data_IF_400682059937
#
_entry.id   IF_400682059937
#
_cell.length_a   1.000
_cell.length_b   1.000
_cell.length_c   1.000
_cell.angle_alpha   90.00
_cell.angle_beta   90.00
_cell.angle_gamma   90.00
#
_symmetry.space_group_name_H-M   'P 1'
#
loop_
_entity.id
_entity.type
_entity.pdbx_description
1 polymer ?
#
# COMPACT_ATOMS: atom_id res chain seq x y z
N UNK A 1 36.97 6.03 4.72
CA UNK A 1 36.73 4.72 5.01
C UNK A 1 36.22 4.48 6.24
N UNK A 2 35.04 4.05 6.09
CA UNK A 2 34.21 3.42 7.39
C UNK A 2 33.53 2.39 6.15
N UNK A 3 33.09 1.27 5.89
CA UNK A 3 32.21 0.07 5.07
C UNK A 3 31.36 -0.22 6.64
N UNK A 4 29.93 -0.29 6.74
CA UNK A 4 28.73 -1.20 6.86
C UNK A 4 28.36 -2.03 6.22
N UNK A 5 28.88 -3.24 6.04
CA UNK A 5 27.95 -4.48 5.68
C UNK A 5 27.18 -4.66 6.64
N UNK A 6 25.67 -4.69 5.66
CA UNK A 6 24.75 -5.08 6.92
C UNK A 6 23.32 -5.58 5.77
N UNK A 7 23.61 -6.45 4.72
CA UNK A 7 22.24 -7.36 4.32
C UNK A 7 22.13 -8.30 5.39
N UNK A 8 20.78 -8.20 5.92
CA UNK A 8 20.01 -9.49 6.62
C UNK A 8 19.87 -10.17 5.49
N UNK A 9 20.45 -11.60 5.87
CA UNK A 9 20.11 -12.75 5.21
C UNK A 9 18.27 -13.23 5.78
N UNK A 10 17.77 -13.36 4.71
CA UNK A 10 16.26 -14.21 4.65
C UNK A 10 16.08 -15.01 5.41
N UNK A 11 16.96 -16.15 5.96
CA UNK A 11 17.13 -17.00 6.81
C UNK A 11 16.94 -16.42 8.40
N UNK A 12 17.68 -15.47 8.48
CA UNK A 12 18.10 -14.63 9.76
C UNK A 12 16.39 -13.76 9.92
N UNK A 13 15.49 -13.06 8.94
CA UNK A 13 14.16 -12.95 9.07
C UNK A 13 13.75 -14.03 8.70
N UNK A 14 13.30 -14.91 8.72
CA UNK A 14 12.60 -15.73 8.60
C UNK A 14 12.88 -16.94 10.39
N UNK A 15 14.01 -16.51 10.49
CA UNK A 15 14.23 -17.27 12.26
C UNK A 15 13.13 -16.11 13.49
N UNK A 16 13.61 -14.59 13.11
CA UNK A 16 12.74 -13.69 14.10
C UNK A 16 11.47 -13.91 13.79
N UNK A 17 10.64 -14.14 12.63
CA UNK A 17 9.41 -14.36 12.37
C UNK A 17 8.84 -15.56 13.07
N UNK A 18 9.83 -16.85 13.22
CA UNK A 18 9.54 -18.04 13.87
C UNK A 18 9.38 -17.98 15.18
N UNK A 19 10.50 -17.06 15.56
CA UNK A 19 10.64 -16.93 17.29
C UNK A 19 9.44 -16.08 17.79
N UNK A 20 9.24 -14.89 17.34
CA UNK A 20 7.96 -14.11 17.17
C UNK A 20 6.65 -15.16 17.66
N UNK A 21 6.52 -15.68 16.58
CA UNK A 21 5.61 -16.29 16.21
C UNK A 21 5.11 -17.92 16.96
N UNK A 22 6.26 -18.46 18.01
CA UNK A 22 6.27 -19.56 19.03
C UNK A 22 5.98 -18.97 20.34
N UNK A 23 5.89 -17.80 20.49
CA UNK A 23 5.93 -17.00 21.82
C UNK A 23 4.28 -17.08 21.89
N UNK A 24 3.40 -17.14 20.50
CA UNK A 24 1.74 -16.78 20.79
C UNK A 24 0.89 -17.81 20.58
N UNK A 25 1.59 -19.60 20.15
CA UNK A 25 0.93 -20.27 19.65
C UNK A 25 0.43 -21.44 20.92
N UNK A 26 0.13 -20.74 21.82
CA UNK A 26 -0.76 -21.39 22.99
C UNK A 26 -2.27 -21.27 22.99
N UNK A 27 -2.82 -22.13 22.60
CA UNK A 27 -4.24 -22.52 22.33
C UNK A 27 -5.25 -21.59 21.54
N UNK A 28 -5.37 -22.50 20.74
CA UNK A 28 -6.78 -22.65 20.31
C UNK A 28 -7.54 -22.92 18.83
N UNK A 29 -7.97 -24.12 18.65
CA UNK A 29 -8.47 -24.55 17.79
C UNK A 29 -10.12 -24.11 16.80
N UNK A 30 -10.94 -24.33 15.68
CA UNK A 30 -12.25 -24.17 14.66
C UNK A 30 -13.01 -24.53 14.92
N UNK A 31 -14.06 -23.78 15.02
CA UNK A 31 -15.76 -23.96 14.32
C UNK A 31 -15.69 -23.85 12.86
N UNK A 32 -16.82 -24.39 12.60
CA UNK A 32 -17.33 -24.83 10.55
C UNK A 32 -17.78 -24.21 9.95
N UNK A 33 -17.43 -24.47 8.62
CA UNK A 33 -18.80 -23.20 7.87
C UNK A 33 -18.32 -24.82 6.76
N UNK A 34 -19.88 -24.74 6.18
CA UNK A 34 -19.87 -25.97 5.37
C UNK A 34 -19.55 -24.93 3.54
N UNK A 35 -19.24 -26.61 2.82
CA UNK A 35 -18.58 -26.30 1.24
C UNK A 35 -19.43 -27.30 0.62
N UNK A 36 -20.06 -27.06 -0.51
CA UNK A 36 -20.66 -27.50 -1.04
C UNK A 36 -19.56 -28.76 -1.92
N UNK A 37 -20.49 -29.95 -2.38
CA UNK A 37 -19.75 -30.88 -3.52
C UNK A 37 -19.46 -30.73 -4.78
N UNK A 38 -18.00 -30.96 -4.72
CA UNK A 38 -17.81 -31.74 -6.25
C UNK A 38 -16.87 -31.60 -7.04
N UNK A 39 -15.86 -32.13 -6.85
CA UNK A 39 -14.96 -32.86 -7.77
C UNK A 39 -14.39 -34.35 -7.42
N UNK A 40 -14.35 -35.64 -8.36
CA UNK A 40 -13.80 -36.75 -7.69
C UNK A 40 -12.59 -36.98 -8.33
N UNK A 41 -11.58 -37.41 -7.03
CA UNK A 41 -11.21 -38.51 -7.90
C UNK A 41 -10.52 -39.27 -6.65
N UNK A 42 -10.02 -40.49 -6.59
CA UNK A 42 -10.54 -41.82 -5.54
C UNK A 42 -8.57 -41.59 -4.59
N UNK A 43 -8.83 -42.39 -3.37
CA UNK A 43 -7.70 -42.94 -3.16
C UNK A 43 -7.23 -42.61 -1.63
N UNK A 44 -8.04 -43.63 -0.99
CA UNK A 44 -7.93 -42.91 0.73
C UNK A 44 -6.29 -43.69 1.63
N UNK A 45 -6.25 -43.06 2.29
CA UNK A 45 -6.04 -43.27 4.02
C UNK A 45 -6.35 -42.53 5.00
N UNK A 46 -6.68 -43.14 5.94
CA UNK A 46 -7.61 -42.25 7.38
C UNK A 46 -6.25 -41.76 8.46
N UNK A 47 -6.95 -40.83 9.03
CA UNK A 47 -6.70 -40.63 10.39
C UNK A 47 -6.18 -38.68 10.25
N UNK A 48 -6.75 -37.98 11.47
CA UNK A 48 -7.56 -37.98 12.72
C UNK A 48 -8.34 -36.65 13.23
N UNK A 49 -9.22 -36.71 13.99
CA UNK A 49 -9.68 -35.60 14.32
C UNK A 49 -9.51 -34.73 15.43
N UNK A 50 -9.59 -33.22 14.95
CA UNK A 50 -10.19 -32.75 16.74
C UNK A 50 -10.43 -31.12 15.73
N UNK A 51 -10.99 -30.36 16.38
CA UNK A 51 -12.03 -30.46 17.61
C UNK A 51 -12.37 -29.35 18.96
N UNK A 52 -12.44 -28.28 18.23
CA UNK A 52 -12.51 -27.31 19.78
C UNK A 52 -12.42 -25.91 18.35
N UNK A 53 -13.86 -25.28 18.52
CA UNK A 53 -13.59 -23.67 18.97
C UNK A 53 -13.04 -23.13 20.08
N UNK A 54 -12.51 -22.35 20.52
CA UNK A 54 -13.28 -21.37 21.60
C UNK A 54 -12.56 -19.76 22.08
N UNK A 55 -13.29 -18.57 21.03
CA UNK A 55 -13.59 -17.35 22.41
C UNK A 55 -12.11 -16.66 22.81
N UNK A 56 -11.92 -15.68 22.50
CA UNK A 56 -11.38 -14.42 23.26
C UNK A 56 -11.51 -14.32 24.42
N UNK A 57 -10.69 -14.25 25.88
CA UNK A 57 -11.04 -14.39 26.95
C UNK A 57 -11.59 -12.78 27.53
N UNK A 58 -11.68 -11.97 26.99
CA UNK A 58 -11.56 -10.34 27.29
C UNK A 58 -11.17 -9.36 26.58
N UNK A 59 -11.39 -8.31 26.17
CA UNK A 59 -11.75 -7.24 25.60
C UNK A 59 -10.95 -6.04 26.24
N UNK A 60 -10.55 -5.35 25.96
CA UNK A 60 -10.54 -3.84 25.68
C UNK A 60 -8.87 -3.37 27.16
N UNK A 61 -8.41 -2.86 26.04
CA UNK A 61 -8.10 -0.86 26.65
C UNK A 61 -7.38 -0.09 25.70
N UNK A 62 -8.03 0.78 25.13
CA UNK A 62 -7.56 1.25 23.93
C UNK A 62 -6.32 2.20 24.12
N UNK A 63 -6.14 2.22 22.80
CA UNK A 63 -5.63 3.94 22.39
C UNK A 63 -6.29 4.58 21.36
N UNK A 64 -6.79 5.67 21.97
CA UNK A 64 -7.46 6.36 20.73
C UNK A 64 -6.88 7.88 20.36
N UNK A 65 -6.72 8.18 19.29
CA UNK A 65 -6.00 9.11 18.29
C UNK A 65 -4.75 8.40 17.74
N UNK A 66 -4.52 8.66 16.79
CA UNK A 66 -4.01 9.85 16.04
C UNK A 66 -4.51 10.25 14.56
N UNK A 67 -4.67 11.22 14.34
CA UNK A 67 -5.24 11.85 12.64
C UNK A 67 -3.82 11.51 11.68
N UNK A 68 -3.58 10.57 11.86
CA UNK A 68 -2.13 10.66 11.44
C UNK A 68 -1.98 10.10 9.59
N UNK A 69 -1.68 10.92 8.59
CA UNK A 69 -1.44 10.82 7.67
C UNK A 69 -0.14 10.76 6.79
N UNK A 70 0.85 9.29 6.93
CA UNK A 70 1.56 9.46 5.72
C UNK A 70 1.98 9.60 4.18
N UNK A 71 2.62 10.34 4.16
CA UNK A 71 2.87 10.59 2.61
C UNK A 71 4.33 10.31 1.85
N UNK A 72 4.25 9.43 0.88
CA UNK A 72 5.70 8.51 0.54
C UNK A 72 5.91 9.90 -0.50
N UNK A 73 6.94 10.57 -0.85
CA UNK A 73 7.99 10.69 -1.55
C UNK A 73 8.36 10.04 -2.56
N UNK A 74 8.70 9.97 -4.19
CA UNK A 74 9.50 8.67 -4.55
C UNK A 74 11.12 9.20 -4.56
N UNK A 75 12.32 8.23 -4.58
CA UNK A 75 13.58 8.76 -4.82
C UNK A 75 14.00 8.36 -6.39
N UNK A 76 12.97 7.40 -6.96
CA UNK A 76 13.56 6.86 -8.54
C UNK A 76 13.11 8.45 -8.96
N UNK A 77 14.44 8.90 -10.28
CA UNK A 77 13.76 9.10 -11.33
C UNK A 77 12.56 9.09 -11.87
N UNK A 78 11.69 10.23 -11.97
CA UNK A 78 9.90 9.48 -11.91
C UNK A 78 9.34 9.64 -11.02
N UNK A 79 7.77 9.79 -10.76
CA UNK A 79 7.16 9.45 -9.72
C UNK A 79 6.57 10.46 -8.44
N UNK A 80 7.19 11.81 -9.09
CA UNK A 80 7.27 12.37 -7.83
C UNK A 80 5.61 13.20 -7.84
N UNK A 81 5.72 13.45 -6.77
CA UNK A 81 4.66 14.89 -6.86
C UNK A 81 5.60 16.16 -6.90
N UNK A 82 5.07 17.21 -7.75
CA UNK A 82 5.49 18.26 -8.19
C UNK A 82 4.72 19.18 -7.44
N UNK A 83 3.78 18.83 -6.67
CA UNK A 83 3.07 19.84 -5.55
C UNK A 83 2.75 19.38 -4.24
N UNK A 84 3.61 18.56 -3.59
CA UNK A 84 3.42 18.12 -2.46
C UNK A 84 3.18 18.88 -1.23
N UNK A 85 3.99 20.05 -1.02
CA UNK A 85 3.66 21.30 -0.11
C UNK A 85 2.42 21.26 -0.14
N UNK A 86 1.92 21.81 -1.26
CA UNK A 86 0.37 22.15 -1.45
C UNK A 86 -0.86 20.98 -1.03
N UNK A 87 -0.20 19.64 -1.24
CA UNK A 87 -1.33 18.69 -0.90
C UNK A 87 -1.05 18.21 0.91
N UNK A 88 0.03 18.79 1.61
CA UNK A 88 0.96 18.58 3.23
C UNK A 88 -0.34 19.49 3.48
N UNK A 89 -0.54 21.21 2.91
CA UNK A 89 -1.30 22.02 3.02
C UNK A 89 -2.69 21.80 3.59
N UNK A 90 -3.00 21.28 2.29
CA UNK A 90 -4.60 20.64 2.06
C UNK A 90 -5.05 19.61 3.29
N UNK A 91 -4.27 18.39 3.30
CA UNK A 91 -4.48 17.49 4.33
C UNK A 91 -4.06 18.02 5.87
N UNK A 92 -3.28 19.05 6.05
CA UNK A 92 -3.44 19.58 7.35
C UNK A 92 -4.60 20.74 7.46
N UNK A 93 -4.98 21.26 6.60
CA UNK A 93 -6.30 21.82 6.16
C UNK A 93 -7.67 21.36 6.86
N UNK A 94 -7.70 19.93 6.31
CA UNK A 94 -8.67 18.54 6.56
C UNK A 94 -8.73 18.49 8.08
N UNK A 95 -7.63 18.64 8.69
CA UNK A 95 -7.28 18.41 9.83
C UNK A 95 -6.48 17.17 10.33
N UNK A 96 -5.85 16.90 9.41
CA UNK A 96 -4.72 15.37 9.59
C UNK A 96 -3.49 16.29 9.93
N UNK A 97 -3.16 15.33 10.88
CA UNK A 97 -1.41 15.17 11.39
C UNK A 97 -0.77 14.72 10.13
N UNK A 98 0.22 15.27 9.57
CA UNK A 98 1.21 14.71 8.52
C UNK A 98 2.40 14.46 8.30
N UNK A 99 2.96 13.06 8.50
CA UNK A 99 3.75 12.89 8.31
C UNK A 99 4.33 12.93 6.90
N UNK A 100 5.78 13.17 6.35
CA UNK A 100 6.53 12.92 5.24
C UNK A 100 7.34 11.95 5.63
N UNK A 101 7.38 10.73 4.13
CA UNK A 101 8.39 9.35 4.51
C UNK A 101 9.60 10.04 3.82
N UNK A 102 10.90 10.99 4.12
CA UNK A 102 11.86 10.90 3.27
C UNK A 102 12.55 9.59 3.57
N UNK A 103 13.76 9.44 2.70
CA UNK A 103 14.56 8.90 2.47
C UNK A 103 15.34 8.40 3.72
N UNK A 104 15.53 9.45 4.34
CA UNK A 104 15.97 9.21 5.01
C UNK A 104 15.54 8.69 6.95
N UNK A 105 14.24 9.01 7.06
CA UNK A 105 13.01 8.12 7.73
C UNK A 105 12.77 6.39 7.33
N UNK A 106 13.16 6.35 6.11
CA UNK A 106 12.57 4.99 5.83
C UNK A 106 14.00 4.00 5.94
N UNK A 107 14.85 4.62 6.21
CA UNK A 107 16.33 3.57 6.15
C UNK A 107 16.38 2.88 7.42
N UNK A 108 15.60 3.50 8.92
CA UNK A 108 15.57 2.20 9.83
C UNK A 108 14.26 1.73 9.87
N UNK A 109 14.08 0.95 9.41
CA UNK A 109 12.89 -0.16 8.99
C UNK A 109 12.34 0.19 10.85
N UNK A 110 12.42 -0.37 11.30
CA UNK A 110 12.08 -0.48 12.60
C UNK A 110 11.21 0.47 13.52
N UNK A 111 12.00 1.81 13.32
CA UNK A 111 11.22 3.32 13.50
C UNK A 111 10.24 3.27 12.72
N UNK A 112 10.68 3.43 10.93
CA UNK A 112 9.53 3.67 10.43
C UNK A 112 8.42 2.41 10.84
N UNK A 113 8.40 1.37 10.48
CA UNK A 113 7.18 0.29 10.84
C UNK A 113 6.44 0.74 12.30
N UNK A 114 7.24 1.77 13.36
CA UNK A 114 6.54 2.40 14.19
C UNK A 114 5.55 3.38 14.18
N UNK A 115 6.23 4.44 13.35
CA UNK A 115 5.57 5.48 12.68
C UNK A 115 4.28 4.97 12.16
N UNK A 116 4.34 3.89 10.71
CA UNK A 116 3.12 3.60 10.49
C UNK A 116 2.01 3.15 10.94
N UNK A 117 2.33 2.48 11.87
CA UNK A 117 1.51 1.57 12.89
C UNK A 117 0.51 2.60 13.59
N UNK A 118 1.43 3.84 13.46
CA UNK A 118 0.34 4.64 14.34
C UNK A 118 -0.53 5.84 13.51
N UNK A 119 -0.65 5.02 11.89
CA UNK A 119 -1.09 6.23 10.73
C UNK A 119 -2.22 5.48 10.87
N UNK A 120 -3.21 6.40 10.50
CA UNK A 120 -4.99 5.86 9.90
C UNK A 120 -5.08 5.91 8.56
N UNK A 121 -4.00 6.82 7.79
CA UNK A 121 -4.34 6.63 6.54
C UNK A 121 -2.73 6.66 5.74
N UNK A 122 -2.28 6.20 4.32
CA UNK A 122 -1.44 6.15 3.60
C UNK A 122 -1.49 6.48 2.59
N UNK A 123 -0.55 7.29 1.77
CA UNK A 123 -1.07 7.94 0.58
C UNK A 123 0.20 8.14 -0.33
N UNK A 124 0.13 7.56 -1.31
CA UNK A 124 1.38 7.48 -2.10
C UNK A 124 1.27 7.28 -3.40
N UNK A 125 2.18 7.23 -4.29
CA UNK A 125 2.05 6.80 -5.82
C UNK A 125 2.44 5.80 -6.25
N UNK A 126 2.04 5.07 -6.88
CA UNK A 126 2.27 3.55 -7.42
C UNK A 126 3.63 3.60 -7.55
N UNK A 127 4.27 2.59 -6.69
CA UNK A 127 5.98 2.61 -6.98
C UNK A 127 6.73 3.23 -5.82
N UNK A 128 5.41 4.34 -4.85
CA UNK A 128 6.43 4.90 -3.97
C UNK A 128 6.64 4.27 -2.65
N UNK A 129 7.02 3.00 -2.87
CA UNK A 129 7.06 2.57 -1.45
C UNK A 129 5.80 1.55 -0.61
N UNK A 130 4.73 1.77 -1.47
CA UNK A 130 3.75 0.95 -0.88
C UNK A 130 3.25 -0.11 -0.06
N UNK A 131 4.66 -0.82 -0.09
CA UNK A 131 4.66 -1.76 0.32
C UNK A 131 4.74 -2.09 1.66
N UNK A 132 5.11 -0.80 2.05
CA UNK A 132 5.30 -0.67 3.69
C UNK A 132 3.53 -0.28 4.00
N UNK A 133 2.70 -0.40 3.74
CA UNK A 133 1.08 -0.48 3.99
C UNK A 133 1.21 -1.99 5.24
N UNK A 134 2.01 -2.60 4.64
CA UNK A 134 2.20 -4.28 5.63
C UNK A 134 1.93 -3.73 7.17
N UNK A 135 2.53 -2.69 7.12
CA UNK A 135 2.78 -2.01 8.79
C UNK A 135 1.66 -1.04 9.62
N UNK A 136 0.74 -0.71 8.74
CA UNK A 136 0.04 -0.11 9.17
C UNK A 136 -1.60 -1.17 9.67
N UNK A 137 -2.37 -0.71 10.72
CA UNK A 137 -3.13 -1.07 11.62
C UNK A 137 -4.09 -1.58 10.74
N UNK A 138 -5.37 -2.97 11.06
CA UNK A 138 -6.47 -3.21 10.08
C UNK A 138 -7.30 -2.33 10.41
N UNK A 139 -8.08 -2.00 9.32
CA UNK A 139 -8.67 -0.95 8.77
C UNK A 139 -8.04 0.63 8.95
N UNK A 140 -7.43 0.48 8.73
CA UNK A 140 -6.78 2.05 7.80
C UNK A 140 -6.49 1.94 6.42
N UNK A 141 -6.51 3.26 6.14
CA UNK A 141 -6.91 3.71 4.83
C UNK A 141 -5.72 3.38 3.72
N UNK A 142 -5.80 2.93 2.62
CA UNK A 142 -4.47 3.05 1.70
C UNK A 142 -4.73 4.26 0.29
N UNK A 143 -4.38 5.07 0.27
CA UNK A 143 -4.83 6.25 -0.72
C UNK A 143 -3.71 5.76 -1.63
N UNK A 144 -3.76 5.11 -2.64
CA UNK A 144 -2.89 4.92 -4.02
C UNK A 144 -2.90 5.76 -5.24
N UNK A 145 -2.43 6.55 -5.43
CA UNK A 145 -2.10 8.14 -6.97
C UNK A 145 -2.00 6.60 -8.12
N UNK A 146 -2.53 6.74 -8.61
CA UNK A 146 -2.29 5.61 -10.17
C UNK A 146 -1.80 6.68 -11.17
N UNK A 147 -0.94 6.60 -11.72
CA UNK A 147 0.08 7.16 -12.91
C UNK A 147 -0.95 7.01 -14.09
N UNK A 148 -0.42 7.42 -15.11
CA UNK A 148 -0.85 7.16 -16.39
C UNK A 148 0.14 5.50 -16.97
N UNK A 149 -1.02 4.88 -17.70
CA UNK A 149 -0.82 2.92 -17.93
C UNK A 149 -0.29 2.14 -16.61
N UNK A 150 -0.69 2.69 -15.71
CA UNK A 150 -0.58 1.58 -14.46
C UNK A 150 -1.79 1.20 -13.81
N UNK A 151 -2.81 1.40 -14.47
CA UNK A 151 -4.11 1.33 -13.71
C UNK A 151 -4.11 -0.75 -13.44
N UNK A 152 -3.50 -1.50 -14.35
CA UNK A 152 -4.08 -3.14 -13.61
C UNK A 152 -2.89 -3.33 -12.78
N UNK A 153 -1.47 -2.36 -13.34
CA UNK A 153 -0.82 -2.74 -12.07
C UNK A 153 -0.61 -2.09 -10.44
N UNK A 154 -1.37 -0.93 -10.73
CA UNK A 154 -1.77 -0.87 -9.32
C UNK A 154 -2.79 -2.03 -8.80
N UNK A 155 -3.86 -1.93 -9.58
CA UNK A 155 -5.09 -2.92 -8.81
C UNK A 155 -4.62 -4.01 -8.31
N UNK A 156 -3.76 -4.84 -8.94
CA UNK A 156 -3.01 -6.13 -8.95
C UNK A 156 -1.83 -5.78 -8.00
N UNK A 157 -1.31 -5.51 -7.83
CA UNK A 157 0.14 -4.74 -7.25
C UNK A 157 -0.26 -4.44 -5.41
N UNK A 158 -0.82 -3.46 -5.89
CA UNK A 158 -1.80 -3.20 -4.14
C UNK A 158 -3.33 -3.11 -4.03
N UNK A 159 -3.87 -2.59 -5.22
CA UNK A 159 -5.80 -2.51 -4.19
C UNK A 159 -5.91 -4.00 -3.97
N UNK A 160 -5.82 -5.67 -4.63
CA UNK A 160 -6.13 -6.45 -4.31
C UNK A 160 -5.67 -6.64 -3.05
N UNK A 161 -4.49 -6.92 -2.77
CA UNK A 161 -3.61 -7.11 -1.48
C UNK A 161 -3.56 -6.03 -0.49
N UNK A 162 -3.98 -5.16 -0.39
CA UNK A 162 -4.67 -4.16 0.44
C UNK A 162 -5.90 -4.38 1.48
N UNK A 163 -6.76 -5.17 0.25
CA UNK A 163 -7.80 -4.96 0.95
C UNK A 163 -7.71 -6.78 1.86
N UNK A 164 -6.97 -7.92 1.06
CA UNK A 164 -6.81 -9.09 2.15
C UNK A 164 -5.79 -9.04 3.57
N UNK A 165 -5.15 -7.68 3.19
CA UNK A 165 -4.76 -7.35 4.88
C UNK A 165 -5.63 -6.39 5.63
N UNK A 166 -6.96 -6.50 5.43
CA UNK A 166 -7.63 -5.91 5.86
C UNK A 166 -7.93 -4.17 6.01
N UNK A 167 -6.99 -3.49 5.09
CA UNK A 167 -6.76 -2.10 4.61
C UNK A 167 -8.26 -1.93 3.90
N UNK A 168 -8.87 -0.65 4.17
CA UNK A 168 -9.52 0.11 3.15
C UNK A 168 -8.45 0.85 2.04
N UNK A 169 -9.05 0.43 0.74
CA UNK A 169 -8.19 0.72 -0.67
C UNK A 169 -8.78 1.80 -1.09
N UNK A 170 -8.14 2.84 -1.88
CA UNK A 170 -8.65 4.11 -2.34
C UNK A 170 -7.77 4.69 -3.52
N UNK A 171 -8.60 4.57 -4.52
CA UNK A 171 -7.58 5.13 -5.87
C UNK A 171 -7.95 6.78 -6.06
N UNK A 172 -6.91 7.22 -6.48
CA UNK A 172 -6.81 8.23 -7.56
C UNK A 172 -6.06 7.80 -8.69
N UNK A 173 -6.70 8.27 -9.38
CA UNK A 173 -6.19 7.90 -10.84
C UNK A 173 -5.82 9.56 -11.63
N UNK A 174 -4.79 10.03 -11.73
CA UNK A 174 -4.52 10.89 -12.32
C UNK A 174 -5.36 11.00 -13.66
N UNK A 175 -5.73 12.63 -13.68
CA UNK A 175 -5.88 12.80 -15.42
C UNK A 175 -4.27 13.05 -16.33
N UNK A 176 -4.58 12.81 -17.95
CA UNK A 176 -3.54 13.49 -18.40
C UNK A 176 -2.64 14.96 -18.41
N UNK A 177 -3.57 15.79 -17.82
CA UNK A 177 -3.08 16.84 -17.32
C UNK A 177 -1.88 17.20 -16.21
N UNK A 178 -2.73 16.33 -15.42
CA UNK A 178 -1.53 16.18 -14.15
C UNK A 178 -0.11 15.29 -14.10
N UNK A 179 -0.23 14.56 -15.27
CA UNK A 179 1.57 13.84 -15.72
C UNK A 179 1.76 15.38 -16.10
N UNK A 180 3.52 14.91 -15.96
CA UNK A 180 4.41 15.63 -16.82
C UNK A 180 4.25 15.06 -18.22
N UNK A 181 4.16 13.68 -18.52
CA UNK A 181 4.37 13.57 -19.94
C UNK A 181 3.28 14.19 -20.96
N UNK A 182 2.12 14.86 -20.56
CA UNK A 182 1.43 15.14 -20.82
C UNK A 182 1.85 16.29 -22.41
N UNK A 183 2.61 17.44 -20.62
CA UNK A 183 3.03 18.59 -21.59
C UNK A 183 4.63 18.42 -21.94
N UNK A 184 5.43 17.13 -22.04
CA UNK A 184 6.25 16.84 -22.92
C UNK A 184 6.09 16.09 -24.13
N UNK A 185 5.25 15.57 -24.14
CA UNK A 185 4.45 14.79 -25.48
C UNK A 185 3.34 15.50 -25.94
N UNK A 186 2.23 15.95 -25.38
CA UNK A 186 1.52 16.62 -26.39
C UNK A 186 0.23 15.78 -25.77
N UNK A 187 -1.25 16.25 -26.33
CA UNK A 187 -2.16 15.44 -25.64
C UNK A 187 -2.77 14.39 -26.78
N UNK A 188 -1.71 14.49 -27.97
CA UNK A 188 -2.32 13.79 -28.87
C UNK A 188 -1.64 12.55 -29.38
N UNK A 189 -0.09 12.23 -28.62
CA UNK A 189 0.54 11.66 -28.71
C UNK A 189 0.36 10.27 -28.31
N UNK A 190 1.02 8.73 -28.70
CA UNK A 190 0.29 7.84 -28.34
C UNK A 190 0.53 7.32 -26.59
N UNK A 191 1.57 7.86 -26.42
CA UNK A 191 2.07 7.76 -24.72
C UNK A 191 0.73 8.40 -24.09
N UNK A 192 -0.07 9.27 -24.12
CA UNK A 192 -1.58 9.79 -23.75
C UNK A 192 -2.35 8.84 -23.94
N UNK A 193 -2.77 9.06 -25.23
CA UNK A 193 -4.13 8.66 -25.82
C UNK A 193 -4.12 6.87 -26.04
N UNK A 194 -3.23 6.49 -26.35
CA UNK A 194 -2.42 5.22 -26.60
C UNK A 194 -1.74 3.73 -25.63
N UNK A 195 -1.68 4.29 -24.37
CA UNK A 195 -0.73 3.55 -23.48
C UNK A 195 -0.11 2.34 -23.93
N UNK A 196 -1.42 1.17 -24.45
CA UNK A 196 -1.17 -0.09 -24.67
C UNK A 196 -0.18 -0.26 -25.91
N UNK A 197 -0.10 0.63 -26.66
CA UNK A 197 0.87 0.83 -27.49
C UNK A 197 2.23 0.87 -27.52
N UNK A 198 2.69 1.45 -25.81
CA UNK A 198 4.26 1.30 -25.12
C UNK A 198 3.75 0.13 -24.99
N UNK A 199 3.14 -0.61 -23.94
CA UNK A 199 3.13 -1.86 -23.47
C UNK A 199 4.12 -2.73 -24.31
N UNK A 200 3.17 -2.54 -25.79
CA UNK A 200 3.34 -3.57 -26.84
C UNK A 200 5.01 -3.51 -27.54
N UNK A 201 5.57 -2.20 -26.81
CA UNK A 201 7.29 -2.25 -27.16
C UNK A 201 8.28 -2.94 -26.16
N UNK A 202 7.41 -3.12 -25.29
CA UNK A 202 7.95 -3.99 -24.69
C UNK A 202 8.18 -3.51 -22.71
N UNK A 203 8.31 -4.30 -21.97
CA UNK A 203 8.85 -3.73 -20.26
C UNK A 203 9.44 -2.76 -20.24
N UNK A 204 10.51 -2.67 -20.64
CA UNK A 204 11.43 -1.72 -20.72
C UNK A 204 11.12 -0.14 -21.09
N UNK A 205 10.44 -0.06 -22.29
CA UNK A 205 9.72 0.94 -22.72
C UNK A 205 8.93 1.84 -21.99
N UNK A 206 7.62 0.57 -21.30
CA UNK A 206 6.65 1.10 -20.28
C UNK A 206 6.85 1.55 -19.16
N UNK A 207 8.16 0.80 -18.64
CA UNK A 207 9.15 1.18 -17.58
C UNK A 207 9.83 2.64 -17.63
N UNK A 208 10.35 2.92 -18.73
CA UNK A 208 11.24 3.83 -18.99
C UNK A 208 10.07 5.55 -19.25
N UNK A 209 8.91 5.34 -19.69
CA UNK A 209 7.94 6.15 -19.69
C UNK A 209 6.97 6.57 -18.54
N UNK A 210 6.05 5.20 -18.21
CA UNK A 210 5.01 5.64 -17.31
C UNK A 210 5.89 5.31 -15.63
N UNK A 211 6.61 4.52 -15.46
CA UNK A 211 7.15 4.43 -13.97
C UNK A 211 8.67 5.71 -13.73
N UNK A 212 9.33 5.63 -14.42
CA UNK A 212 10.54 6.54 -14.16
C UNK A 212 10.55 7.80 -15.20
N UNK A 213 9.43 8.04 -15.93
CA UNK A 213 9.65 9.13 -17.11
C UNK A 213 8.47 10.06 -16.43
N UNK A 214 7.59 9.79 -15.50
CA UNK A 214 6.10 10.50 -15.69
C UNK A 214 6.27 11.06 -13.36
N UNK A 215 6.51 12.58 -13.93
CA UNK A 215 5.72 13.43 -12.43
C UNK A 215 4.71 13.98 -12.65
N UNK A 216 4.07 14.15 -11.08
CA UNK A 216 2.27 14.00 -11.51
C UNK A 216 2.11 15.79 -10.10
N UNK A 217 1.68 16.37 -10.94
CA UNK A 217 1.20 17.79 -10.01
C UNK A 217 -0.56 17.13 -9.78
N UNK A 218 -1.04 17.09 -8.96
CA UNK A 218 -2.26 16.48 -7.97
C UNK A 218 -3.16 17.87 -8.39
N UNK A 219 -4.57 17.20 -8.84
CA UNK A 219 -5.63 18.05 -8.52
C UNK A 219 -6.20 18.32 -7.73
N UNK A 220 -5.63 19.48 -6.31
CA UNK A 220 -6.29 19.46 -4.99
C UNK A 220 -7.75 19.68 -5.33
N UNK A 221 -8.10 19.57 -5.88
CA UNK A 221 -9.71 19.47 -5.51
C UNK A 221 -10.34 18.52 -5.87
N UNK A 222 -9.53 17.99 -6.44
CA UNK A 222 -10.40 16.43 -7.04
C UNK A 222 -9.72 15.42 -5.37
N UNK A 223 -8.61 15.23 -5.26
CA UNK A 223 -8.08 14.90 -4.50
C UNK A 223 -8.23 15.27 -3.05
N UNK A 224 -9.01 16.22 -2.98
CA UNK A 224 -9.59 16.39 -1.65
C UNK A 224 -10.64 15.64 -1.35
N UNK A 225 -11.44 15.49 -2.41
CA UNK A 225 -12.46 14.52 -2.47
C UNK A 225 -12.25 13.07 -2.30
N UNK A 226 -11.44 12.62 -2.21
CA UNK A 226 -10.66 11.38 -2.25
C UNK A 226 -9.88 11.53 -0.95
N UNK A 227 -9.81 11.97 -0.24
CA UNK A 227 -8.99 12.34 1.51
C UNK A 227 -10.67 12.45 2.11
N UNK A 228 -11.82 13.08 1.30
CA UNK A 228 -12.84 13.22 2.60
C UNK A 228 -13.60 11.71 2.13
N UNK A 229 -13.51 10.85 1.40
CA UNK A 229 -13.97 9.60 1.28
C UNK A 229 -13.11 8.28 2.05
N UNK A 230 -11.55 8.99 2.36
CA UNK A 230 -10.52 7.91 3.01
C UNK A 230 -11.27 8.25 4.73
N UNK A 231 -11.78 9.31 5.20
CA UNK A 231 -12.07 10.23 6.49
C UNK A 231 -13.56 8.97 6.22
N UNK A 232 -13.98 9.22 5.87
CA UNK A 232 -15.58 7.99 5.76
C UNK A 232 -15.02 6.72 6.34
N UNK A 233 -14.11 6.04 5.89
CA UNK A 233 -13.83 4.85 6.17
C UNK A 233 -13.12 4.76 7.73
N UNK A 234 -12.78 6.09 8.09
CA UNK A 234 -12.18 6.16 10.02
C UNK A 234 -13.70 6.29 10.79
N UNK A 235 -14.74 6.51 10.41
CA UNK A 235 -15.73 6.92 11.27
C UNK A 235 -16.30 8.78 11.19
N UNK A 236 -15.52 9.61 10.65
CA UNK A 236 -15.44 10.71 10.27
C UNK A 236 -16.38 11.35 9.22
#
# INVERSE_FOLDING_TARGET
MCTVKGTMDAKALAEHLKERFKKESRNCAPEEIEEADNVSDEGGKEKAKDGSVHCFPGAVIGLKYHDNLALYPTEIPGGTFMNEDEIVDMMEELGFQVDVATPNRMSNLEKFAEELNSCSVMVGAHGAGLTNAVFLPAGAVMVQVVPLGLDWASTNYFGGPASEMGLHYVEYKIEPEESSLFKEYGPDHPVIVDPKSIFLKGYDAARATYVDGQNMKINLVKFREILLKAMKFLGH
#
